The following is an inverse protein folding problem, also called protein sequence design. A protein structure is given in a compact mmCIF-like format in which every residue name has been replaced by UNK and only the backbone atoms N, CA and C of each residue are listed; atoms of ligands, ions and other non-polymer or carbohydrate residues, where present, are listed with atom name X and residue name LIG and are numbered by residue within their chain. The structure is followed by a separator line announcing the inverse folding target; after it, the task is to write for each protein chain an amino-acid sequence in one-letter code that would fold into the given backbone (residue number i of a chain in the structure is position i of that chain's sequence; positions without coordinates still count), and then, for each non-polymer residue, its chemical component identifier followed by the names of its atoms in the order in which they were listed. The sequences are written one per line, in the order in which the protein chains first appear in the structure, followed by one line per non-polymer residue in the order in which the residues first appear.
data_IF_594587736878
#
_entry.id   IF_594587736878
#
_cell.length_a   1.000
_cell.length_b   1.000
_cell.length_c   1.000
_cell.angle_alpha   90.00
_cell.angle_beta   90.00
_cell.angle_gamma   90.00
#
_symmetry.space_group_name_H-M   'P 1'
#
loop_
_entity.id
_entity.type
_entity.pdbx_description
1 polymer ?
#
# COMPACT_ATOMS: atom_id res chain seq x y z
N UNK A 1 -12.05 13.07 -11.89
CA UNK A 1 -13.35 12.17 -11.84
C UNK A 1 -13.49 10.69 -11.09
N UNK A 2 -13.58 10.29 -10.80
CA UNK A 2 -14.07 8.86 -9.89
C UNK A 2 -14.67 7.81 -10.52
N UNK A 3 -12.78 7.30 -10.20
CA UNK A 3 -12.47 5.82 -11.45
C UNK A 3 -13.79 4.61 -10.77
N UNK A 4 -14.35 4.96 -9.74
CA UNK A 4 -14.84 3.67 -9.44
C UNK A 4 -16.22 3.89 -10.26
N UNK A 5 -16.94 4.87 -10.66
CA UNK A 5 -18.00 5.18 -10.97
C UNK A 5 -18.34 4.53 -12.48
N UNK A 6 -17.14 4.32 -12.83
CA UNK A 6 -17.01 3.97 -14.52
C UNK A 6 -17.30 2.80 -15.25
N UNK A 7 -17.13 2.17 -13.87
CA UNK A 7 -16.96 0.53 -14.19
C UNK A 7 -18.05 -0.56 -12.70
N UNK A 8 -19.11 0.15 -12.72
CA UNK A 8 -19.76 -0.28 -11.20
C UNK A 8 -20.37 -1.58 -11.41
N UNK A 9 -19.92 -2.59 -12.29
CA UNK A 9 -20.45 -3.85 -13.11
C UNK A 9 -19.94 -4.86 -13.88
N UNK A 10 -18.67 -4.44 -14.32
CA UNK A 10 -17.79 -5.00 -15.08
C UNK A 10 -17.00 -6.21 -14.89
N UNK A 11 -17.55 -7.05 -15.19
CA UNK A 11 -17.18 -8.64 -14.51
C UNK A 11 -15.74 -8.50 -15.01
N UNK A 12 -14.73 -8.22 -14.52
CA UNK A 12 -13.55 -7.81 -15.29
C UNK A 12 -12.68 -8.94 -13.82
N UNK A 13 -12.52 -10.21 -13.96
CA UNK A 13 -11.54 -11.18 -12.69
C UNK A 13 -10.46 -10.41 -12.45
N UNK A 14 -9.77 -10.08 -12.83
CA UNK A 14 -8.03 -9.26 -12.93
C UNK A 14 -8.79 -7.91 -11.87
N UNK A 15 -9.47 -7.02 -12.30
CA UNK A 15 -10.32 -5.85 -11.04
C UNK A 15 -10.61 -6.57 -10.24
N UNK A 16 -11.59 -7.49 -9.77
CA UNK A 16 -12.08 -8.05 -8.73
C UNK A 16 -10.98 -8.81 -7.80
N UNK A 17 -10.06 -9.18 -8.52
CA UNK A 17 -8.90 -9.74 -7.58
C UNK A 17 -8.14 -8.73 -7.16
N UNK A 18 -7.65 -7.39 -7.73
CA UNK A 18 -6.85 -6.40 -7.05
C UNK A 18 -7.76 -5.62 -6.13
N UNK A 19 -9.23 -5.52 -6.67
CA UNK A 19 -10.31 -5.04 -5.48
C UNK A 19 -10.42 -6.30 -4.14
N UNK A 20 -10.30 -7.07 -4.08
CA UNK A 20 -10.41 -8.40 -2.78
C UNK A 20 -9.33 -7.87 -1.94
N UNK A 21 -8.01 -7.61 -2.75
CA UNK A 21 -6.80 -7.28 -1.61
C UNK A 21 -6.77 -6.30 -0.99
N UNK A 22 -6.77 -5.33 -2.03
CA UNK A 22 -7.04 -3.78 -1.53
C UNK A 22 -8.20 -3.81 -0.64
N UNK A 23 -9.22 -4.62 -0.38
CA UNK A 23 -10.65 -4.55 0.49
C UNK A 23 -9.50 -5.18 1.81
N UNK A 24 -8.65 -6.07 1.86
CA UNK A 24 -7.79 -6.85 3.10
C UNK A 24 -7.21 -5.70 3.31
N UNK A 25 -6.00 -5.22 2.72
CA UNK A 25 -5.06 -3.72 3.16
C UNK A 25 -6.00 -2.81 3.64
N UNK A 26 -7.05 -2.51 3.35
CA UNK A 26 -7.75 -1.40 4.14
C UNK A 26 -8.30 -2.00 5.30
N UNK A 27 -8.88 -3.11 6.05
CA UNK A 27 -8.85 -3.59 7.18
C UNK A 27 -7.80 -3.51 8.02
N UNK A 28 -6.18 -3.77 7.09
CA UNK A 28 -5.43 -3.54 8.01
C UNK A 28 -4.87 -2.02 8.42
N UNK A 29 -5.32 -1.09 7.64
CA UNK A 29 -5.51 0.14 6.99
C UNK A 29 -6.42 0.92 8.46
N UNK A 30 -7.13 0.04 8.75
CA UNK A 30 -8.55 0.45 9.90
C UNK A 30 -7.91 0.14 11.24
N UNK A 31 -7.43 -1.41 11.44
CA UNK A 31 -6.74 -1.55 12.34
C UNK A 31 -5.60 -0.38 12.94
N UNK A 32 -4.60 -0.32 12.29
CA UNK A 32 -3.65 0.86 12.59
C UNK A 32 -4.59 2.19 13.18
N UNK A 33 -5.63 2.74 12.34
CA UNK A 33 -6.11 3.89 12.81
C UNK A 33 -6.74 3.96 13.89
N UNK A 34 -7.20 2.07 14.02
CA UNK A 34 -7.45 2.52 15.68
C UNK A 34 -6.67 2.49 17.10
N UNK A 35 -5.51 1.66 16.44
CA UNK A 35 -4.38 1.68 17.81
C UNK A 35 -3.72 3.16 17.37
N UNK A 36 -4.38 4.00 16.83
CA UNK A 36 -3.84 5.74 16.63
C UNK A 36 -2.79 5.91 15.89
N UNK A 37 -2.83 5.18 14.91
CA UNK A 37 -1.60 4.74 13.87
C UNK A 37 -2.07 5.78 12.76
N UNK A 38 -1.41 6.17 11.80
CA UNK A 38 -1.72 6.58 10.15
C UNK A 38 -2.58 5.57 10.04
N UNK A 39 -3.75 5.29 9.02
CA UNK A 39 -4.49 4.58 8.47
C UNK A 39 -3.61 3.86 7.73
N UNK A 40 -2.69 3.45 7.31
CA UNK A 40 -1.88 2.76 5.96
C UNK A 40 -1.65 1.25 6.03
N UNK A 41 -2.32 0.85 5.07
CA UNK A 41 -2.29 -1.07 5.07
C UNK A 41 -1.85 -1.63 4.17
N UNK A 42 -1.34 -2.59 4.03
CA UNK A 42 -0.31 -3.91 2.77
C UNK A 42 -0.15 -4.80 2.88
N UNK A 43 -0.62 -5.42 1.61
CA UNK A 43 -0.58 -6.93 1.10
C UNK A 43 0.41 -7.89 0.59
N UNK A 44 1.10 -8.65 0.80
CA UNK A 44 1.78 -8.94 -0.28
C UNK A 44 1.31 -10.52 -0.60
N UNK A 45 1.12 -10.75 -2.04
CA UNK A 45 0.49 -12.02 -2.44
C UNK A 45 1.40 -12.50 -3.30
N UNK A 46 1.69 -13.75 -3.76
CA UNK A 46 2.36 -14.52 -4.16
C UNK A 46 1.96 -15.00 -5.82
N UNK A 47 2.72 -15.85 -6.21
CA UNK A 47 1.54 -15.98 -8.19
C UNK A 47 0.87 -16.99 -7.79
N UNK A 48 0.23 -17.53 -7.11
CA UNK A 48 -0.49 -18.86 -6.79
C UNK A 48 -1.28 -17.80 -6.09
N UNK A 49 -1.66 -16.70 -5.49
CA UNK A 49 -2.92 -15.96 -5.20
C UNK A 49 -3.01 -15.99 -3.59
N UNK A 50 -1.77 -16.39 -3.06
CA UNK A 50 -2.22 -16.61 -1.43
C UNK A 50 -1.38 -15.18 -0.96
N UNK A 51 -1.94 -15.33 0.41
CA UNK A 51 -1.73 -13.95 0.63
C UNK A 51 -0.38 -14.68 2.00
N UNK A 52 0.88 -14.16 1.25
CA UNK A 52 2.13 -14.38 2.38
C UNK A 52 2.25 -13.32 3.18
N UNK A 53 2.14 -12.20 3.13
CA UNK A 53 2.76 -11.29 4.39
C UNK A 53 1.73 -10.22 4.30
N UNK A 54 1.99 -9.36 5.48
CA UNK A 54 0.95 -8.48 5.19
C UNK A 54 1.66 -6.94 6.59
N UNK A 55 1.24 -6.22 6.48
CA UNK A 55 1.96 -4.86 6.81
C UNK A 55 0.97 -3.90 7.79
N UNK A 56 0.84 -3.23 8.23
CA UNK A 56 0.17 -1.99 8.17
C UNK A 56 1.19 -0.75 9.60
N UNK A 57 0.51 0.23 8.94
CA UNK A 57 1.54 1.57 9.95
C UNK A 57 2.08 1.30 11.02
N UNK A 58 2.92 1.65 11.74
CA UNK A 58 3.34 1.03 13.18
C UNK A 58 4.32 1.91 13.86
N UNK A 59 4.42 2.81 13.21
CA UNK A 59 5.58 4.28 14.38
C UNK A 59 5.68 4.51 14.80
N UNK A 60 4.42 4.86 15.73
CA UNK A 60 4.06 4.75 17.12
C UNK A 60 3.57 4.01 18.16
N UNK A 61 3.50 3.11 17.80
CA UNK A 61 3.48 1.93 18.96
C UNK A 61 5.39 1.23 18.62
N UNK A 62 5.75 1.23 17.80
CA UNK A 62 6.97 -0.02 17.25
C UNK A 62 8.43 1.97 18.04
N UNK A 63 7.91 2.73 18.12
CA UNK A 63 8.71 3.73 17.92
C UNK A 63 9.95 4.01 17.11
N UNK A 64 9.35 3.30 15.74
CA UNK A 64 10.52 2.84 14.76
C UNK A 64 10.26 3.73 13.55
N UNK A 65 10.19 5.21 13.15
CA UNK A 65 10.06 5.95 12.11
C UNK A 65 10.32 5.21 10.30
N UNK A 66 10.45 3.77 10.26
CA UNK A 66 10.43 3.07 9.16
C UNK A 66 9.52 2.19 9.00
N UNK A 67 8.66 2.19 10.16
CA UNK A 67 7.81 0.80 9.95
C UNK A 67 6.43 1.11 9.40
N UNK A 68 6.27 1.67 8.66
CA UNK A 68 5.56 2.20 7.82
C UNK A 68 4.83 0.47 6.90
N UNK A 69 3.55 0.53 6.72
CA UNK A 69 2.86 -0.63 6.05
C UNK A 69 3.69 -1.57 5.19
N UNK A 70 4.05 -0.81 4.42
CA UNK A 70 5.16 -1.68 2.97
C UNK A 70 6.32 -2.68 3.86
N UNK A 71 6.85 -1.25 4.35
CA UNK A 71 8.20 -1.82 4.86
C UNK A 71 8.04 -3.35 5.78
N UNK A 72 7.29 -3.22 6.75
CA UNK A 72 6.19 -4.30 7.64
C UNK A 72 6.27 -5.49 6.52
N UNK A 73 5.44 -5.37 6.17
CA UNK A 73 4.75 -6.25 4.71
C UNK A 73 6.39 -6.96 3.99
N UNK A 74 6.78 -5.95 3.20
CA UNK A 74 8.47 -6.33 2.76
C UNK A 74 9.14 -7.83 3.85
N UNK A 75 9.59 -6.93 4.82
CA UNK A 75 10.27 -7.44 6.01
C UNK A 75 9.75 -9.46 6.47
N UNK A 76 8.46 -9.26 6.81
CA UNK A 76 7.94 -10.41 6.95
C UNK A 76 7.29 -11.40 5.82
N UNK A 77 7.78 -10.71 4.19
CA UNK A 77 7.72 -11.50 3.05
C UNK A 77 8.87 -12.17 2.88
N UNK A 78 9.78 -11.31 3.21
CA UNK A 78 11.44 -12.00 3.11
C UNK A 78 11.57 -12.84 3.92
N UNK A 79 11.24 -12.70 5.01
CA UNK A 79 11.27 -14.50 5.88
C UNK A 79 10.79 -14.92 6.10
N UNK A 80 8.86 -15.22 5.19
CA UNK A 80 8.42 -16.25 5.01
C UNK A 80 8.98 -16.71 3.45
N UNK A 81 9.50 -16.12 2.83
CA UNK A 81 10.20 -17.07 1.66
C UNK A 81 11.54 -17.48 1.32
N UNK A 82 11.68 -17.07 2.82
CA UNK A 82 13.62 -16.96 3.12
C UNK A 82 14.27 -16.26 1.71
N UNK A 83 14.07 -15.34 1.42
CA UNK A 83 14.64 -14.88 0.28
C UNK A 83 13.95 -13.17 0.17
N UNK A 84 14.95 -12.52 -0.35
CA UNK A 84 14.98 -11.31 -0.51
C UNK A 84 14.32 -10.83 -1.89
N UNK A 85 14.39 -11.46 -2.75
CA UNK A 85 13.65 -11.21 -4.17
C UNK A 85 12.58 -11.46 -3.89
N UNK A 86 11.29 -10.93 -4.31
CA UNK A 86 10.10 -10.96 -4.71
C UNK A 86 9.74 -10.79 -5.70
N UNK A 87 10.09 -11.05 -7.14
CA UNK A 87 9.90 -10.82 -8.42
C UNK A 87 8.22 -11.29 -8.94
N UNK A 88 8.30 -13.25 -8.38
CA UNK A 88 6.83 -13.51 -8.04
C UNK A 88 5.88 -12.84 -7.12
N UNK A 89 5.93 -11.62 -6.72
CA UNK A 89 5.12 -10.42 -5.85
C UNK A 89 4.02 -9.87 -6.06
N UNK A 90 2.95 -9.83 -5.37
CA UNK A 90 2.51 -8.49 -5.75
C UNK A 90 2.67 -7.91 -4.47
N UNK A 91 2.30 -6.31 -4.18
CA UNK A 91 2.38 -5.64 -3.05
C UNK A 91 1.36 -4.79 -3.21
N UNK A 92 -0.06 -4.65 -2.54
CA UNK A 92 -1.40 -3.65 -2.83
C UNK A 92 -1.17 -2.74 -1.11
N UNK A 93 -1.45 -1.90 -1.37
CA UNK A 93 -0.77 -0.95 -0.65
C UNK A 93 -2.19 0.25 -0.18
N UNK A 94 -2.71 0.62 0.73
CA UNK A 94 -4.18 1.40 0.65
C UNK A 94 -3.63 3.20 0.22
N UNK A 95 -2.35 3.48 0.42
CA UNK A 95 -1.69 5.02 0.07
C UNK A 95 -0.29 4.60 -0.88
N UNK A 96 -0.06 5.97 -1.99
CA UNK A 96 0.62 5.74 -2.47
C UNK A 96 2.29 5.86 -1.72
N UNK A 97 3.07 4.95 -2.24
CA UNK A 97 4.25 4.93 -1.33
C UNK A 97 5.00 6.03 -1.48
N UNK A 98 5.69 6.75 -0.05
CA UNK A 98 6.83 7.47 -0.18
C UNK A 98 7.83 7.41 -0.36
N UNK A 99 9.46 8.13 -0.76
CA UNK A 99 10.30 8.00 -0.97
C UNK A 99 10.88 6.75 -0.47
N UNK A 100 10.99 5.99 0.84
CA UNK A 100 11.72 5.35 1.61
C UNK A 100 10.87 3.94 1.13
N UNK A 101 9.69 4.00 0.81
CA UNK A 101 9.04 2.61 0.70
C UNK A 101 8.76 2.74 -0.95
N UNK A 102 8.67 3.54 -1.95
CA UNK A 102 8.79 3.11 -3.27
C UNK A 102 10.54 2.83 -3.57
N UNK A 103 11.51 3.18 -3.04
CA UNK A 103 12.91 2.63 -3.14
C UNK A 103 12.86 1.20 -2.41
N UNK A 104 12.61 0.83 -0.99
CA UNK A 104 12.21 -0.63 -0.67
C UNK A 104 11.71 -1.92 -1.81
N UNK A 105 10.72 -1.17 -2.14
CA UNK A 105 10.11 -1.80 -3.51
C UNK A 105 10.45 -2.05 -4.44
N UNK A 106 11.42 -1.40 -5.00
CA UNK A 106 12.18 -1.73 -5.78
C UNK A 106 13.09 -2.54 -5.74
N UNK A 107 13.97 -2.05 -4.69
CA UNK A 107 15.27 -2.86 -4.04
C UNK A 107 14.73 -4.64 -3.78
N UNK A 108 13.40 -4.92 -3.26
CA UNK A 108 12.54 -6.08 -2.91
C UNK A 108 12.85 -6.62 -4.17
N UNK A 109 12.21 -5.65 -5.48
CA UNK A 109 12.22 -6.69 -6.67
C UNK A 109 10.53 -6.74 -6.98
N UNK A 110 9.75 -6.22 -6.23
CA UNK A 110 8.29 -6.61 -6.38
C UNK A 110 7.76 -6.61 -8.05
N UNK A 111 6.81 -7.77 -8.41
CA UNK A 111 6.81 -7.85 -9.61
C UNK A 111 5.52 -7.18 -9.99
N UNK A 112 4.87 -6.57 -9.23
CA UNK A 112 3.79 -5.47 -9.63
C UNK A 112 3.63 -4.75 -8.42
N UNK A 113 3.23 -3.64 -7.59
CA UNK A 113 2.28 -2.67 -7.07
C UNK A 113 1.38 -1.67 -7.61
N UNK A 114 0.73 -2.51 -6.62
CA UNK A 114 -0.71 -1.99 -6.76
C UNK A 114 -1.36 -0.95 -5.32
N UNK A 115 -1.69 0.13 -5.49
CA UNK A 115 -1.97 1.23 -4.51
C UNK A 115 -3.54 1.89 -4.95
N UNK A 116 -4.05 2.21 -3.46
CA UNK A 116 -5.14 2.97 -3.87
C UNK A 116 -4.94 4.26 -3.54
N UNK A 117 -5.21 4.97 -2.89
CA UNK A 117 -5.04 6.56 -2.93
C UNK A 117 -3.80 6.72 -3.52
N UNK A 118 -4.20 8.29 -4.21
CA UNK A 118 -2.79 9.00 -4.56
C UNK A 118 -2.09 9.53 -2.91
N UNK A 119 -0.74 10.31 -2.97
CA UNK A 119 -0.23 10.95 -2.30
C UNK A 119 0.22 12.13 -2.62
N UNK A 120 -0.21 13.74 -3.09
CA UNK A 120 -0.20 14.39 -3.59
C UNK A 120 1.07 15.07 -3.00
N UNK A 121 1.51 14.83 -1.62
CA UNK A 121 2.42 15.53 -0.71
C UNK A 121 3.54 14.66 -1.06
N UNK A 122 3.58 13.37 -0.51
CA UNK A 122 5.12 12.93 -0.43
C UNK A 122 5.35 11.56 -1.33
N UNK A 123 3.44 11.54 -1.87
CA UNK A 123 3.80 9.80 -2.93
C UNK A 123 4.96 9.64 -3.80
N UNK A 124 6.28 8.75 -4.12
CA UNK A 124 7.42 8.61 -4.95
C UNK A 124 6.75 7.89 -6.33
N UNK A 125 5.99 7.57 -6.42
CA UNK A 125 5.22 6.44 -7.04
C UNK A 125 4.89 7.23 -8.80
N UNK A 126 3.87 8.06 -8.65
CA UNK A 126 3.45 8.60 -9.71
C UNK A 126 3.42 10.42 -9.19
N UNK A 127 2.65 11.16 -7.80
CA UNK A 127 3.07 11.86 -8.03
C UNK A 127 3.84 12.98 -7.43
N UNK A 128 4.70 12.88 -6.56
CA UNK A 128 5.80 13.93 -6.11
C UNK A 128 7.22 13.42 -7.09
N UNK A 129 7.91 12.33 -7.18
CA UNK A 129 9.66 12.10 -7.48
C UNK A 129 9.91 10.76 -8.71
N UNK A 130 8.45 9.92 -8.93
CA UNK A 130 8.51 9.03 -9.66
C UNK A 130 9.71 8.06 -9.69
N UNK A 131 10.11 7.42 -8.40
CA UNK A 131 11.20 6.98 -8.04
C UNK A 131 11.18 5.41 -8.99
N UNK A 132 10.11 4.51 -9.30
CA UNK A 132 10.10 3.01 -10.11
C UNK A 132 10.62 3.46 -11.53
N UNK A 133 10.81 4.64 -11.89
CA UNK A 133 11.04 4.98 -13.45
C UNK A 133 12.77 5.68 -13.67
N UNK A 134 12.94 6.42 -12.65
CA UNK A 134 13.93 7.33 -12.19
C UNK A 134 15.61 6.45 -12.72
N UNK A 135 16.27 7.45 -12.97
CA UNK A 135 17.43 6.78 -13.40
C UNK A 135 18.62 5.61 -12.68
N UNK A 136 17.83 6.26 -11.31
CA UNK A 136 18.76 5.21 -10.40
C UNK A 136 18.10 3.69 -9.59
N UNK A 137 17.01 3.85 -10.86
CA UNK A 137 16.19 2.32 -11.01
C UNK A 137 16.60 1.28 -11.82
N UNK A 138 17.55 0.36 -10.81
CA UNK A 138 17.42 -1.22 -11.57
C UNK A 138 16.55 -2.22 -11.50
N UNK A 139 15.15 -1.83 -11.28
CA UNK A 139 14.17 -2.52 -11.51
C UNK A 139 13.08 -2.19 -11.71
N UNK A 140 12.48 -2.71 -13.19
CA UNK A 140 11.36 -2.16 -13.94
C UNK A 140 9.83 -2.38 -12.97
N UNK A 141 9.80 -1.54 -12.06
CA UNK A 141 8.83 -1.72 -11.62
C UNK A 141 7.07 -2.03 -12.22
N UNK A 142 6.25 -2.62 -12.65
CA UNK A 142 5.00 -2.02 -12.97
C UNK A 142 4.01 -2.01 -11.60
N UNK A 143 3.57 -0.66 -12.23
CA UNK A 143 2.57 -0.27 -11.50
C UNK A 143 1.09 0.13 -11.86
N UNK A 144 0.27 -0.03 -10.64
CA UNK A 144 -1.84 0.15 -11.13
C UNK A 144 -1.86 1.05 -9.20
N UNK A 145 -2.26 2.08 -10.04
CA UNK A 145 -3.11 2.91 -8.79
C UNK A 145 -4.50 3.20 -8.92
N UNK A 146 -5.32 3.77 -8.52
CA UNK A 146 -6.62 4.18 -8.23
C UNK A 146 -7.54 2.90 -7.81
N UNK A 147 -6.45 1.68 -7.44
CA UNK A 147 -7.61 0.47 -6.76
C UNK A 147 -8.20 0.97 -5.33
N UNK A 148 -9.88 1.25 -5.38
CA UNK A 148 -10.85 1.92 -4.23
C UNK A 148 -10.56 2.56 -3.80
N UNK A 149 -9.94 3.48 -4.28
CA UNK A 149 -8.98 5.12 -4.00
C UNK A 149 -10.11 6.05 -3.06
N UNK A 150 -10.91 6.35 -3.66
CA UNK A 150 -12.12 7.03 -2.74
C UNK A 150 -12.01 6.41 -1.25
N UNK A 151 -12.30 4.94 -1.25
CA UNK A 151 -12.77 4.17 0.12
C UNK A 151 -11.16 4.29 0.84
N UNK A 152 -10.11 4.38 0.45
CA UNK A 152 -8.56 4.60 0.84
C UNK A 152 -8.43 5.66 1.02
N UNK A 153 -9.08 6.99 0.64
CA UNK A 153 -8.69 8.12 0.61
C UNK A 153 -9.78 8.87 1.68
N UNK A 154 -11.30 8.37 1.96
CA UNK A 154 -11.77 8.63 2.53
C UNK A 154 -11.31 8.14 3.86
N UNK A 155 -10.64 6.97 4.18
CA UNK A 155 -10.78 6.42 5.43
C UNK A 155 -9.88 7.31 6.14
N UNK A 156 -8.16 7.62 5.38
CA UNK A 156 -7.66 8.43 5.36
C UNK A 156 -7.68 9.97 6.12
N UNK A 157 -8.65 10.47 5.23
CA UNK A 157 -9.73 12.08 5.56
C UNK A 157 -9.94 11.96 6.88
N UNK A 158 -10.86 10.81 7.12
CA UNK A 158 -11.60 10.36 7.95
C UNK A 158 -10.81 10.99 9.39
N UNK A 159 -9.51 10.08 9.82
CA UNK A 159 -8.39 9.73 10.83
C UNK A 159 -8.01 11.09 10.74
N UNK A 160 -7.52 11.94 9.68
CA UNK A 160 -7.29 13.25 10.48
C UNK A 160 -7.97 14.04 10.58
N UNK A 161 -9.42 14.37 10.17
CA UNK A 161 -10.37 14.61 10.64
C UNK A 161 -10.44 14.93 12.10
N UNK A 162 -10.41 13.48 12.43
CA UNK A 162 -10.95 13.27 14.15
C UNK A 162 -9.96 13.32 14.62
N UNK A 163 -8.59 13.45 14.66
CA UNK A 163 -7.12 14.29 14.85
C UNK A 163 -7.51 15.56 15.10
N UNK A 164 -7.99 16.32 14.04
CA UNK A 164 -7.69 17.34 14.21
C UNK A 164 -8.88 18.46 15.50
N UNK A 165 -9.63 17.44 15.65
CA UNK A 165 -11.42 17.78 16.32
C UNK A 165 -10.71 17.62 17.80
N UNK A 166 -9.93 17.00 18.31
CA UNK A 166 -9.09 16.39 19.89
C UNK A 166 -9.81 15.32 20.80
N UNK A 167 -10.55 14.25 19.70
CA UNK A 167 -11.13 13.17 20.07
C UNK A 167 -10.04 11.90 20.21
N UNK A 168 -9.53 11.84 21.55
CA UNK A 168 -8.81 10.57 22.13
C UNK A 168 -8.84 11.28 23.30
N UNK A 169 -9.64 10.29 23.85
CA UNK A 169 -9.47 10.44 25.57
C UNK A 169 -8.60 9.14 25.84
#
# INVERSE_FOLDING_TARGET
MNTDNLFPNWPNPIYQQHRHYMEEALKLAQAAGEAGEVPVGAVIVDAQGNVIATGENRKERDKDPTAHAEIMALRKAGQVLQNWHLNDCTLYVTLEPCPMCAGAIVQARIGLLVYGADDPKTGAVLTVANIPDSACSYHKLPVMGGILESACREQLQSWFARRRTGGYN
#
